data_IF_923796721475
#
_entry.id   IF_923796721475
#
_cell.length_a   1.000
_cell.length_b   1.000
_cell.length_c   1.000
_cell.angle_alpha   90.00
_cell.angle_beta   90.00
_cell.angle_gamma   90.00
#
_symmetry.space_group_name_H-M   'P 1'
#
loop_
_entity.id
_entity.type
_entity.pdbx_description
1 polymer ?
#
# COMPACT_ATOMS: atom_id res chain seq x y z
N UNK A 1 -0.20 9.95 -17.30
CA UNK A 1 -0.56 9.10 -16.58
C UNK A 1 -1.31 9.46 -15.35
N UNK A 2 -2.48 10.00 -14.81
CA UNK A 2 -2.48 10.62 -13.84
C UNK A 2 -2.13 9.70 -12.35
N UNK A 3 -1.80 10.80 -11.12
CA UNK A 3 -1.56 10.19 -9.94
C UNK A 3 -2.50 9.09 -9.61
N UNK A 4 -3.81 9.19 -9.64
CA UNK A 4 -4.67 8.60 -9.33
C UNK A 4 -4.76 7.00 -10.30
N UNK A 5 -4.03 7.30 -11.30
CA UNK A 5 -3.74 5.63 -11.86
C UNK A 5 -2.84 5.06 -11.06
N UNK A 6 -1.71 6.30 -10.81
CA UNK A 6 -0.84 5.18 -10.00
C UNK A 6 -0.91 4.68 -8.75
N UNK A 7 -1.71 5.07 -7.98
CA UNK A 7 -1.77 4.63 -7.11
C UNK A 7 -3.06 3.42 -7.07
N UNK A 8 -4.26 3.56 -8.18
CA UNK A 8 -5.07 2.24 -8.32
C UNK A 8 -3.63 1.05 -8.70
N UNK A 9 -2.95 1.90 -9.28
CA UNK A 9 -2.38 0.46 -10.27
C UNK A 9 -1.24 -0.23 -8.38
N UNK A 10 -1.33 0.72 -7.70
CA UNK A 10 -0.43 0.12 -6.16
C UNK A 10 -1.16 -0.33 -5.83
N UNK A 11 -2.64 0.10 -5.59
CA UNK A 11 -3.32 -1.01 -3.99
C UNK A 11 -3.72 -2.35 -5.19
N UNK A 12 -4.01 -2.37 -6.26
CA UNK A 12 -4.31 -3.89 -6.75
C UNK A 12 -3.34 -4.75 -6.91
N UNK A 13 -2.35 -4.03 -7.20
CA UNK A 13 -0.98 -5.02 -7.88
C UNK A 13 -0.42 -5.60 -6.11
N UNK A 14 -0.25 -4.92 -4.91
CA UNK A 14 -0.16 -5.05 -3.72
C UNK A 14 -1.38 -6.42 -3.11
N UNK A 15 -2.79 -5.93 -3.77
CA UNK A 15 -3.66 -7.14 -3.15
C UNK A 15 -3.57 -8.33 -3.63
N UNK A 16 -3.40 -8.18 -4.88
CA UNK A 16 -2.34 -9.45 -5.91
C UNK A 16 -1.28 -10.23 -5.53
N UNK A 17 -0.61 -9.73 -5.19
CA UNK A 17 0.83 -10.27 -4.73
C UNK A 17 0.43 -10.91 -3.09
N UNK A 18 0.18 -10.22 -2.24
CA UNK A 18 -0.33 -10.46 -1.17
C UNK A 18 -1.53 -11.04 -0.63
N UNK A 19 -2.09 -10.83 -1.08
CA UNK A 19 -3.81 -11.89 -1.02
C UNK A 19 -4.03 -10.91 0.16
N UNK A 20 -3.91 -9.86 0.67
CA UNK A 20 -4.60 -8.90 1.59
C UNK A 20 -5.65 -8.24 1.21
N UNK A 21 -5.96 -7.52 2.03
CA UNK A 21 -7.48 -6.27 1.82
C UNK A 21 -7.76 -5.24 2.02
N UNK A 22 -8.18 -4.55 1.40
CA UNK A 22 -8.55 -3.22 1.92
C UNK A 22 -7.64 -1.96 2.09
N UNK A 23 -7.00 -1.73 1.06
CA UNK A 23 -5.71 -0.80 0.97
C UNK A 23 -6.33 0.31 0.59
N UNK A 24 -5.44 1.05 1.77
CA UNK A 24 -6.04 2.92 1.53
C UNK A 24 -3.99 3.55 1.51
N UNK A 25 -4.44 4.32 0.27
CA UNK A 25 -3.06 5.06 -0.09
C UNK A 25 -3.09 6.24 0.92
N UNK A 26 -1.73 6.25 1.66
CA UNK A 26 -1.37 7.26 2.95
C UNK A 26 -0.41 8.21 2.25
N UNK A 27 0.29 7.68 1.65
CA UNK A 27 1.12 8.62 1.16
C UNK A 27 1.95 8.37 -0.50
N UNK A 28 2.18 9.59 -1.27
CA UNK A 28 2.94 9.54 -2.54
C UNK A 28 3.63 10.28 -2.59
N UNK A 29 5.26 10.06 -2.97
CA UNK A 29 6.15 10.49 -3.60
C UNK A 29 7.26 10.04 -5.00
N UNK A 30 7.54 10.92 -5.41
CA UNK A 30 8.12 10.44 -7.01
C UNK A 30 9.64 10.84 -6.56
N UNK A 31 10.41 9.64 -6.97
CA UNK A 31 12.24 9.60 -6.88
C UNK A 31 12.44 9.30 -7.89
N UNK A 32 13.51 10.20 -8.88
CA UNK A 32 14.00 9.93 -10.14
C UNK A 32 12.74 9.81 -10.96
N UNK A 33 12.47 8.37 -11.79
CA UNK A 33 11.75 8.29 -12.57
C UNK A 33 11.05 6.78 -12.04
N UNK A 34 10.81 6.91 -10.90
CA UNK A 34 10.20 6.25 -9.75
C UNK A 34 9.05 6.42 -8.70
N UNK A 35 7.60 5.81 -8.76
CA UNK A 35 6.58 6.24 -7.74
C UNK A 35 6.99 5.46 -6.42
N UNK A 36 7.13 6.34 -5.71
CA UNK A 36 6.38 5.45 -4.29
C UNK A 36 5.74 5.40 -3.90
N UNK A 37 4.52 4.67 -3.76
CA UNK A 37 3.35 4.58 -3.03
C UNK A 37 3.01 4.00 -1.84
N UNK A 38 2.57 4.57 -0.32
CA UNK A 38 2.61 4.47 0.71
C UNK A 38 1.94 3.55 0.95
N UNK A 39 1.08 2.28 0.83
CA UNK A 39 0.02 1.90 0.94
C UNK A 39 -0.56 0.83 2.05
N UNK A 40 -1.61 1.52 2.98
CA UNK A 40 -1.81 0.79 4.24
C UNK A 40 -2.47 -0.20 3.99
N UNK A 41 -2.39 -1.65 4.02
CA UNK A 41 -3.34 -2.87 3.81
C UNK A 41 -3.76 -3.73 5.09
N UNK A 42 -4.78 -4.41 5.02
CA UNK A 42 -5.26 -5.02 6.61
C UNK A 42 -4.49 -6.66 5.99
N UNK A 43 -3.64 -6.99 6.66
CA UNK A 43 -2.69 -8.34 6.78
C UNK A 43 -3.71 -9.20 7.35
N UNK A 44 -4.31 -8.80 8.41
CA UNK A 44 -4.76 -10.11 9.44
C UNK A 44 -6.39 -9.49 10.20
N UNK A 45 -6.91 -9.73 9.58
CA UNK A 45 -8.62 -9.01 10.28
C UNK A 45 -8.71 -9.80 11.12
N UNK A 46 -9.99 -9.00 12.07
CA UNK A 46 -10.02 -9.33 13.58
C UNK A 46 -11.87 -9.52 13.89
N UNK A 47 -12.65 -10.01 14.21
CA UNK A 47 -13.52 -9.69 14.77
C UNK A 47 -14.20 -8.06 15.26
N UNK A 48 -12.87 -7.65 16.40
CA UNK A 48 -13.23 -6.26 16.35
C UNK A 48 -12.33 -5.67 15.77
N UNK A 49 -12.77 -4.91 14.75
CA UNK A 49 -12.21 -3.87 13.40
C UNK A 49 -10.89 -3.19 14.10
N UNK A 50 -11.13 -2.43 15.11
CA UNK A 50 -9.53 -2.03 16.14
C UNK A 50 -8.73 -2.91 16.60
N UNK A 51 -8.69 -4.20 16.07
CA UNK A 51 -7.83 -5.04 16.50
C UNK A 51 -6.86 -5.64 15.25
N UNK A 52 -7.40 -4.99 13.80
CA UNK A 52 -7.14 -5.55 12.82
C UNK A 52 -5.87 -5.20 12.66
N UNK A 53 -4.64 -6.28 11.99
CA UNK A 53 -3.54 -5.94 12.04
C UNK A 53 -2.77 -5.57 10.30
N UNK A 54 -2.57 -4.23 10.44
CA UNK A 54 -1.99 -3.45 8.85
C UNK A 54 -0.74 -3.66 9.13
N UNK A 55 -0.52 -3.62 7.52
CA UNK A 55 0.99 -3.42 7.01
C UNK A 55 0.81 -2.34 6.26
N UNK A 56 2.15 -1.43 6.54
CA UNK A 56 2.50 -0.35 5.79
C UNK A 56 3.57 -0.37 4.39
N UNK A 57 3.02 -0.44 3.27
CA UNK A 57 4.20 -1.01 2.26
C UNK A 57 4.59 0.10 1.34
N UNK A 58 5.99 -0.07 1.08
CA UNK A 58 6.06 1.31 0.39
C UNK A 58 6.16 0.09 -1.18
N UNK A 59 5.52 0.66 -2.10
CA UNK A 59 5.21 0.01 -3.68
C UNK A 59 5.77 0.86 -4.62
N UNK A 60 6.32 0.39 -5.46
CA UNK A 60 6.98 1.23 -6.20
C UNK A 60 6.76 0.72 -7.82
N UNK A 61 5.56 1.98 -8.84
CA UNK A 61 6.11 1.86 -9.72
C UNK A 61 6.54 2.87 -11.15
N UNK A 62 6.82 2.62 -11.74
CA UNK A 62 7.79 3.21 -13.02
C UNK A 62 6.56 4.30 -13.76
N UNK A 63 7.35 5.14 -14.53
CA UNK A 63 6.38 6.18 -15.12
C UNK A 63 5.56 5.87 -16.37
N UNK A 64 5.81 4.35 -16.45
CA UNK A 64 4.66 4.09 -17.42
C UNK A 64 3.08 3.22 -17.05
N UNK A 65 3.71 3.04 -15.27
CA UNK A 65 2.39 2.09 -14.50
C UNK A 65 3.06 0.85 -14.20
N UNK A 66 4.29 0.49 -14.79
CA UNK A 66 4.33 -1.10 -14.39
C UNK A 66 5.23 -1.13 -12.74
N UNK A 67 4.70 -2.49 -12.16
CA UNK A 67 4.72 -2.29 -10.81
C UNK A 67 6.23 -2.99 -10.60
N UNK A 68 6.54 -2.25 -9.85
CA UNK A 68 8.22 -2.84 -9.82
C UNK A 68 8.79 -3.76 -9.02
N UNK A 69 7.93 -3.20 -7.49
CA UNK A 69 8.03 -4.14 -6.45
C UNK A 69 7.18 -3.76 -5.28
N UNK A 70 7.50 -3.83 -4.06
CA UNK A 70 6.96 -3.65 -3.00
C UNK A 70 7.59 -3.89 -1.21
N UNK A 71 7.72 -3.65 -0.47
CA UNK A 71 8.55 -3.62 0.39
C UNK A 71 7.60 -3.39 1.65
N UNK A 72 7.22 -4.41 2.65
CA UNK A 72 6.96 -3.74 4.01
C UNK A 72 7.92 -2.86 4.80
N UNK A 73 7.11 -1.63 5.19
CA UNK A 73 7.79 -0.44 6.22
C UNK A 73 7.69 -0.47 7.69
N UNK A 74 6.21 -0.96 7.79
CA UNK A 74 6.30 -1.24 9.20
C UNK A 74 4.39 -2.19 9.21
N UNK A 75 4.27 -2.21 10.56
CA UNK A 75 3.11 -2.87 10.64
C UNK A 75 2.50 -2.31 12.08
N UNK A 76 0.88 -2.15 12.22
CA UNK A 76 0.08 -1.60 13.34
C UNK A 76 -1.00 -2.53 13.40
N UNK A 77 -1.53 -1.95 14.73
CA UNK A 77 -2.77 -2.52 14.57
C UNK A 77 -3.95 -1.41 14.85
N UNK A 78 -5.05 -1.26 13.98
CA UNK A 78 -5.95 -0.50 13.88
C UNK A 78 -6.13 0.71 15.08
N UNK A 79 -5.95 -0.04 15.88
CA UNK A 79 -6.25 1.14 17.07
C UNK A 79 -4.96 1.84 18.11
N UNK A 80 -3.99 1.66 17.10
CA UNK A 80 -2.92 2.07 17.23
C UNK A 80 -2.38 4.03 16.77
N UNK A 81 -2.22 4.50 17.74
CA UNK A 81 -1.95 5.98 17.29
C UNK A 81 -0.77 5.86 16.47
N UNK A 82 -0.52 7.30 15.47
CA UNK A 82 0.88 7.30 15.01
C UNK A 82 1.58 8.51 16.05
#
# INVERSE_FOLDING_TARGET
MEIKDIVEIAKAGLIQLTGFSSPTAIGINKEADIWHINVEITEKPSEAANLDLLGIYDVRVDLLGNLLGYERIRMRKRCEKE
#
